data_IF_460692337421
#
_entry.id   IF_460692337421
#
_cell.length_a   1.000
_cell.length_b   1.000
_cell.length_c   1.000
_cell.angle_alpha   90.00
_cell.angle_beta   90.00
_cell.angle_gamma   90.00
#
_symmetry.space_group_name_H-M   'P 1'
#
loop_
_entity.id
_entity.type
_entity.pdbx_description
1 polymer ?
#
# COMPACT_ATOMS: atom_id res chain seq x y z
N UNK A 1 28.73 -20.10 -42.06
CA UNK A 1 28.19 -20.97 -41.46
C UNK A 1 28.08 -19.97 -39.70
N UNK A 2 27.47 -20.16 -39.57
CA UNK A 2 26.60 -19.30 -38.01
C UNK A 2 25.99 -19.99 -37.13
N UNK A 3 26.94 -20.56 -36.10
CA UNK A 3 26.40 -21.68 -35.15
C UNK A 3 26.18 -20.26 -33.85
N UNK A 4 24.85 -20.35 -34.32
CA UNK A 4 23.87 -19.73 -32.36
C UNK A 4 23.99 -20.92 -31.57
N UNK A 5 24.78 -20.25 -30.62
CA UNK A 5 25.37 -21.07 -29.40
C UNK A 5 23.70 -20.56 -28.31
N UNK A 6 23.34 -21.87 -28.11
CA UNK A 6 21.91 -21.63 -27.20
C UNK A 6 22.30 -21.26 -25.96
N UNK A 7 21.61 -20.15 -25.29
CA UNK A 7 22.27 -19.41 -23.81
C UNK A 7 21.94 -20.59 -22.33
N UNK A 8 22.62 -21.15 -22.01
CA UNK A 8 22.80 -22.18 -20.96
C UNK A 8 22.43 -21.72 -19.94
N UNK A 9 21.13 -21.64 -19.47
CA UNK A 9 20.09 -21.22 -18.11
C UNK A 9 20.87 -22.24 -16.98
N UNK A 10 21.70 -22.44 -16.78
CA UNK A 10 22.24 -22.82 -14.97
C UNK A 10 21.32 -22.29 -13.86
N UNK A 11 21.30 -23.23 -13.18
CA UNK A 11 21.11 -22.54 -11.73
C UNK A 11 22.06 -22.02 -10.74
N UNK A 12 21.86 -20.69 -10.69
CA UNK A 12 23.28 -19.68 -10.22
C UNK A 12 23.05 -20.07 -9.14
N UNK A 13 24.40 -20.04 -8.13
CA UNK A 13 24.44 -20.12 -7.06
C UNK A 13 24.30 -18.51 -6.30
N UNK A 14 23.46 -19.03 -5.11
CA UNK A 14 23.55 -17.48 -4.46
C UNK A 14 24.71 -16.52 -4.86
N UNK A 15 26.10 -16.99 -4.71
CA UNK A 15 27.02 -15.71 -4.78
C UNK A 15 26.85 -15.32 -6.16
N UNK A 16 26.40 -15.98 -6.78
CA UNK A 16 26.24 -15.27 -8.37
C UNK A 16 25.36 -14.68 -8.65
N UNK A 17 23.83 -15.14 -8.25
CA UNK A 17 22.96 -14.14 -8.49
C UNK A 17 23.02 -12.98 -7.39
N UNK A 18 24.47 -12.62 -6.36
CA UNK A 18 24.72 -11.42 -5.69
C UNK A 18 25.95 -10.42 -6.67
N UNK A 19 26.81 -11.47 -7.27
CA UNK A 19 27.64 -10.81 -8.14
C UNK A 19 27.30 -10.23 -9.60
N UNK A 20 25.58 -10.94 -10.00
CA UNK A 20 24.94 -10.24 -10.74
C UNK A 20 23.84 -8.73 -10.42
N UNK A 21 23.70 -9.27 -9.24
CA UNK A 21 23.01 -7.84 -9.04
C UNK A 21 24.38 -6.54 -8.75
N UNK A 22 25.39 -6.78 -8.14
CA UNK A 22 26.25 -6.03 -8.27
C UNK A 22 26.93 -5.34 -9.02
N UNK A 23 26.89 -5.90 -10.49
CA UNK A 23 27.44 -5.56 -11.71
C UNK A 23 26.36 -4.69 -12.17
N UNK A 24 25.26 -4.78 -12.35
CA UNK A 24 24.16 -4.23 -12.78
C UNK A 24 23.66 -3.02 -12.00
N UNK A 25 24.11 -2.45 -10.49
CA UNK A 25 24.47 -1.50 -9.95
C UNK A 25 25.65 -0.64 -10.40
N UNK A 26 26.75 -1.41 -10.64
CA UNK A 26 27.83 -0.73 -10.72
C UNK A 26 27.57 -0.09 -12.47
N UNK A 27 26.52 -0.45 -13.19
CA UNK A 27 27.05 0.24 -14.18
C UNK A 27 26.86 1.46 -14.31
N UNK A 28 25.58 1.90 -13.35
CA UNK A 28 24.94 3.29 -13.22
C UNK A 28 25.28 3.56 -11.96
N UNK A 29 26.27 4.23 -11.72
CA UNK A 29 26.57 4.62 -10.09
C UNK A 29 26.29 6.17 -9.67
N UNK A 30 25.14 7.17 -10.73
CA UNK A 30 25.18 8.19 -10.37
C UNK A 30 23.50 8.11 -10.04
N UNK A 31 23.03 7.03 -10.21
CA UNK A 31 21.64 6.83 -10.20
C UNK A 31 20.96 6.50 -9.00
N UNK A 32 20.18 7.23 -8.53
CA UNK A 32 19.60 7.26 -6.84
C UNK A 32 19.24 5.83 -6.53
N UNK A 33 19.51 4.97 -5.50
CA UNK A 33 19.02 4.07 -5.15
C UNK A 33 17.69 4.02 -4.37
N UNK A 34 16.74 3.69 -4.37
CA UNK A 34 15.48 3.74 -3.63
C UNK A 34 15.65 2.58 -2.26
N UNK A 35 16.24 2.91 -1.36
CA UNK A 35 16.11 2.15 -0.19
C UNK A 35 14.71 1.92 0.41
N UNK A 36 14.63 0.52 0.86
CA UNK A 36 13.22 0.58 1.16
C UNK A 36 13.03 1.59 2.84
N UNK A 37 12.28 2.06 2.28
CA UNK A 37 12.00 2.84 3.84
C UNK A 37 10.99 2.30 5.08
N UNK A 38 11.78 1.11 5.59
CA UNK A 38 11.12 0.73 6.68
C UNK A 38 9.67 -0.18 6.20
N UNK A 39 9.44 -1.22 7.12
CA UNK A 39 7.52 -1.34 6.97
C UNK A 39 6.72 -0.54 6.61
N UNK A 40 5.75 -0.47 5.88
CA UNK A 40 4.68 0.36 5.46
C UNK A 40 4.09 1.22 7.30
N UNK A 41 4.72 2.04 7.47
CA UNK A 41 3.57 2.72 8.77
C UNK A 41 1.76 2.42 8.75
N UNK A 42 1.11 1.81 9.10
CA UNK A 42 0.08 2.01 8.87
C UNK A 42 -0.52 2.93 8.50
N UNK A 43 -1.46 3.17 7.67
CA UNK A 43 -1.56 4.75 7.40
C UNK A 43 -2.94 4.89 8.76
N UNK A 44 -2.63 6.19 8.64
CA UNK A 44 -3.53 6.84 9.86
C UNK A 44 -4.94 6.79 9.37
N UNK A 45 -5.97 6.74 10.08
CA UNK A 45 -7.15 6.97 9.60
C UNK A 45 -7.63 8.90 9.09
N UNK A 46 -8.10 8.55 8.19
CA UNK A 46 -8.79 10.20 8.10
C UNK A 46 -9.17 10.74 9.01
N UNK A 47 -9.19 12.41 9.52
CA UNK A 47 -9.71 12.58 10.56
C UNK A 47 -11.08 12.63 10.05
N UNK A 48 -12.17 12.89 11.17
CA UNK A 48 -13.88 12.76 10.67
C UNK A 48 -13.94 14.43 9.86
N UNK A 49 -14.73 14.68 9.20
CA UNK A 49 -15.25 15.95 8.56
C UNK A 49 -15.78 16.71 9.69
N UNK A 50 -15.22 18.19 9.57
CA UNK A 50 -15.67 19.42 10.45
C UNK A 50 -16.89 19.54 10.31
N UNK A 51 -17.80 19.53 8.96
CA UNK A 51 -18.95 19.87 8.79
C UNK A 51 -20.06 18.79 7.99
N UNK A 52 -20.55 18.59 8.25
CA UNK A 52 -21.86 17.38 7.68
C UNK A 52 -22.83 18.44 7.13
N UNK A 53 -22.95 18.35 5.83
CA UNK A 53 -23.86 18.93 5.05
C UNK A 53 -25.24 18.33 4.95
N UNK A 54 -25.31 17.07 4.86
CA UNK A 54 -26.40 16.36 4.60
C UNK A 54 -27.42 16.28 6.06
N UNK A 55 -27.64 17.01 7.23
CA UNK A 55 -27.87 16.49 8.22
C UNK A 55 -29.24 17.00 8.24
N UNK A 56 -30.18 15.61 8.20
CA UNK A 56 -32.16 16.00 8.34
C UNK A 56 -32.24 16.39 9.63
N UNK A 57 -33.40 16.81 9.44
CA UNK A 57 -34.11 17.53 10.75
C UNK A 57 -33.95 16.29 11.89
N UNK A 58 -33.89 16.45 13.12
CA UNK A 58 -34.01 15.85 14.46
C UNK A 58 -35.41 14.75 14.33
N UNK A 59 -36.46 15.28 14.16
CA UNK A 59 -37.84 14.79 14.05
C UNK A 59 -38.09 14.06 12.90
N UNK A 60 -37.49 13.96 12.25
CA UNK A 60 -37.81 13.50 10.56
C UNK A 60 -37.29 12.44 10.43
N UNK A 61 -37.91 11.26 9.83
CA UNK A 61 -38.01 9.99 9.88
C UNK A 61 -36.68 9.27 9.14
N UNK A 62 -36.42 7.73 9.28
CA UNK A 62 -35.26 7.50 8.24
C UNK A 62 -35.72 7.25 7.24
N UNK A 63 -34.95 7.67 6.07
CA UNK A 63 -34.43 7.88 5.19
C UNK A 63 -33.64 6.43 4.37
N UNK A 64 -33.88 6.44 2.61
CA UNK A 64 -33.65 4.79 2.48
C UNK A 64 -32.16 4.37 2.61
N UNK A 65 -31.63 5.89 2.12
CA UNK A 65 -30.13 6.21 2.66
C UNK A 65 -29.49 5.80 3.64
N UNK A 66 -30.54 6.39 5.23
CA UNK A 66 -30.01 6.29 6.36
C UNK A 66 -29.30 5.31 7.05
N UNK A 67 -29.09 3.81 6.93
CA UNK A 67 -28.70 2.65 6.89
C UNK A 67 -27.61 2.47 6.55
N UNK A 68 -27.48 3.10 5.38
CA UNK A 68 -25.27 3.33 4.37
C UNK A 68 -24.91 4.21 5.05
N UNK A 69 -25.20 5.70 5.68
CA UNK A 69 -24.54 6.87 6.47
C UNK A 69 -24.40 5.86 7.61
N UNK A 70 -25.07 5.37 8.45
CA UNK A 70 -24.53 4.61 9.71
C UNK A 70 -23.84 3.49 9.05
N UNK A 71 -23.69 2.45 8.32
CA UNK A 71 -22.89 1.52 7.75
C UNK A 71 -21.56 1.68 7.38
N UNK A 72 -21.42 2.96 6.62
CA UNK A 72 -20.30 3.56 6.54
C UNK A 72 -19.87 4.20 8.28
N UNK A 73 -20.22 5.36 8.98
CA UNK A 73 -20.14 5.45 10.07
C UNK A 73 -19.44 4.85 10.94
N UNK A 74 -20.59 3.32 11.40
CA UNK A 74 -19.90 2.04 12.30
C UNK A 74 -18.77 1.43 11.93
N UNK A 75 -18.69 1.55 10.31
CA UNK A 75 -16.98 0.90 9.80
C UNK A 75 -15.92 1.98 10.70
N UNK A 76 -16.04 3.18 9.64
CA UNK A 76 -14.91 3.81 10.60
C UNK A 76 -14.75 3.89 11.65
N UNK A 77 -15.85 4.18 12.77
CA UNK A 77 -15.58 4.19 14.18
C UNK A 77 -15.09 3.03 14.67
N UNK A 78 -15.39 2.13 14.27
CA UNK A 78 -14.49 0.66 14.85
C UNK A 78 -12.98 0.58 14.19
N UNK A 79 -12.78 0.86 13.44
CA UNK A 79 -11.13 1.28 12.58
C UNK A 79 -10.68 1.54 13.77
N UNK A 80 -11.48 3.15 14.01
CA UNK A 80 -10.68 3.99 14.77
C UNK A 80 -10.36 3.59 16.39
N UNK A 81 -11.75 2.92 16.18
CA UNK A 81 -11.59 2.07 18.77
C UNK A 81 -9.81 1.04 18.07
N UNK A 82 -10.10 -0.18 16.53
CA UNK A 82 -8.76 -0.64 17.07
C UNK A 82 -7.64 -0.13 16.60
N UNK A 83 -7.61 1.07 15.84
CA UNK A 83 -6.10 1.70 16.44
C UNK A 83 -5.33 2.03 17.24
N UNK A 84 -6.85 2.53 18.14
CA UNK A 84 -6.29 2.72 19.42
C UNK A 84 -6.13 1.54 20.55
N UNK A 85 -6.72 0.77 20.24
CA UNK A 85 -6.91 -0.35 21.25
C UNK A 85 -5.28 -1.25 20.85
N UNK A 86 -4.73 -1.22 19.68
CA UNK A 86 -3.89 -1.62 19.38
C UNK A 86 -2.88 -1.03 19.38
#
# INVERSE_FOLDING_TARGET
>A
TTTTTAKQKHNLSPTSHQAATLQSLFSNPDKPIPLPSGPPTKKPLPPPPEIVTNVQGSSAGAGSGEFHVYKAARRREYERLRQMEE
#
